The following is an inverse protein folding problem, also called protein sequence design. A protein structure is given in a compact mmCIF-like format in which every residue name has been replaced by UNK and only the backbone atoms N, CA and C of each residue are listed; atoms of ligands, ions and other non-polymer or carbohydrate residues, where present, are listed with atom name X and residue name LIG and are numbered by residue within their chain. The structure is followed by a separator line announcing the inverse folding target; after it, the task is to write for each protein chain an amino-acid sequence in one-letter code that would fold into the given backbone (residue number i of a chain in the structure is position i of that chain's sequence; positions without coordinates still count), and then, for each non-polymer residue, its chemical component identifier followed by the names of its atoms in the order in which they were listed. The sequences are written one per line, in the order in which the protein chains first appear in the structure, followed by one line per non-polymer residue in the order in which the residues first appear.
data_IF_884047545451
#
_entry.id   IF_884047545451
#
_cell.length_a   1.000
_cell.length_b   1.000
_cell.length_c   1.000
_cell.angle_alpha   90.00
_cell.angle_beta   90.00
_cell.angle_gamma   90.00
#
_symmetry.space_group_name_H-M   'P 1'
#
loop_
_entity.id
_entity.type
_entity.pdbx_description
1 polymer ?
#
# COMPACT_ATOMS: atom_id res chain seq x y z
N UNK A 1 -10.90 -16.96 -2.38
CA UNK A 1 -10.68 -17.34 -4.06
C UNK A 1 -10.44 -15.98 -4.34
N UNK A 2 -8.58 -15.67 -5.34
CA UNK A 2 -8.42 -14.46 -5.79
C UNK A 2 -8.99 -14.46 -7.55
N UNK A 3 -9.44 -13.35 -7.98
CA UNK A 3 -9.50 -13.58 -8.88
C UNK A 3 -8.31 -13.22 -10.17
N UNK A 4 -7.35 -13.67 -10.74
CA UNK A 4 -6.35 -13.54 -11.10
C UNK A 4 -6.62 -13.02 -12.84
N UNK A 5 -6.19 -12.26 -13.54
CA UNK A 5 -6.32 -12.00 -14.90
C UNK A 5 -4.70 -12.40 -15.66
N UNK A 6 -4.81 -13.16 -16.24
CA UNK A 6 -3.50 -13.12 -17.29
C UNK A 6 -2.89 -11.61 -17.80
N UNK A 7 -2.43 -10.78 -17.56
CA UNK A 7 -1.99 -9.62 -18.13
C UNK A 7 -0.81 -9.54 -18.76
N UNK A 8 0.15 -10.80 -19.20
CA UNK A 8 1.30 -10.76 -19.66
C UNK A 8 1.31 -10.06 -20.70
N UNK A 9 0.75 -10.32 -21.95
CA UNK A 9 0.59 -9.27 -22.81
C UNK A 9 0.31 -8.05 -22.98
N UNK A 10 -0.33 -7.44 -21.92
CA UNK A 10 -0.53 -6.14 -21.69
C UNK A 10 0.66 -5.71 -21.34
N UNK A 11 1.40 -6.20 -20.09
CA UNK A 11 2.70 -6.03 -19.83
C UNK A 11 3.71 -5.66 -20.14
N UNK A 12 3.96 -6.70 -21.40
CA UNK A 12 4.89 -6.63 -22.43
C UNK A 12 4.83 -5.08 -23.30
N UNK A 13 3.32 -4.74 -23.48
CA UNK A 13 3.67 -3.20 -24.16
C UNK A 13 3.23 -2.43 -23.46
N UNK A 14 3.46 -2.57 -21.88
CA UNK A 14 2.88 -1.36 -21.21
C UNK A 14 4.41 -0.67 -20.38
N UNK A 15 4.77 0.94 -20.91
CA UNK A 15 6.01 0.95 -20.34
C UNK A 15 6.23 0.96 -18.79
N UNK A 16 7.33 0.02 -18.17
CA UNK A 16 7.41 0.17 -16.90
C UNK A 16 8.00 1.05 -16.15
N UNK A 17 7.12 1.52 -15.26
CA UNK A 17 7.48 2.53 -14.68
C UNK A 17 8.63 2.38 -13.58
N UNK A 18 9.85 3.22 -12.93
CA UNK A 18 11.01 2.56 -12.23
C UNK A 18 10.94 3.20 -11.55
N UNK A 19 9.45 4.01 -10.35
CA UNK A 19 9.22 4.11 -9.29
C UNK A 19 10.66 3.45 -7.93
N UNK A 20 11.42 4.24 -7.22
CA UNK A 20 11.60 3.39 -6.63
C UNK A 20 10.92 2.51 -5.36
N UNK A 21 10.55 1.48 -5.33
CA UNK A 21 10.48 0.88 -4.06
C UNK A 21 11.15 1.13 -2.73
N UNK A 22 10.95 1.34 -1.72
CA UNK A 22 11.30 1.67 -0.21
C UNK A 22 12.50 0.53 -0.52
N UNK A 23 13.77 0.43 0.14
CA UNK A 23 14.88 0.06 0.46
C UNK A 23 14.78 -0.57 2.02
N UNK A 24 14.44 -1.51 2.42
CA UNK A 24 14.37 -2.24 3.22
C UNK A 24 15.69 -1.84 4.08
N UNK A 25 16.75 -1.98 3.34
CA UNK A 25 18.34 -1.76 4.24
C UNK A 25 18.55 -0.37 4.87
N UNK A 26 17.85 0.52 4.62
CA UNK A 26 17.94 1.78 5.45
C UNK A 26 16.68 1.76 6.65
N UNK A 27 16.55 0.89 7.20
CA UNK A 27 15.35 1.33 8.03
C UNK A 27 15.97 0.84 9.52
N UNK A 28 17.27 -0.08 9.61
CA UNK A 28 17.81 -0.22 10.76
C UNK A 28 18.32 0.53 11.54
N UNK A 29 18.97 2.17 11.06
CA UNK A 29 19.46 3.06 11.91
C UNK A 29 17.95 3.89 12.71
N UNK A 30 16.76 3.82 11.55
CA UNK A 30 15.87 4.48 12.04
C UNK A 30 14.91 3.73 13.62
N UNK A 31 14.94 2.66 13.41
CA UNK A 31 14.35 1.64 14.29
C UNK A 31 15.15 1.64 15.53
N UNK A 32 16.56 2.03 15.59
CA UNK A 32 17.27 1.67 17.32
C UNK A 32 16.36 2.81 18.00
N UNK A 33 16.75 1.79 18.83
CA UNK A 33 16.54 2.35 20.61
C UNK A 33 14.80 2.37 20.75
N UNK A 34 14.02 2.06 19.43
CA UNK A 34 12.79 1.63 19.42
C UNK A 34 12.57 0.50 20.47
N UNK A 35 10.80 0.73 20.70
CA UNK A 35 10.66 -0.78 21.97
C UNK A 35 8.91 -0.86 21.86
N UNK A 36 8.81 -0.10 20.83
CA UNK A 36 7.17 -0.49 20.51
C UNK A 36 6.85 -0.46 19.05
N UNK A 37 6.35 -1.63 18.66
CA UNK A 37 6.24 -1.85 17.15
C UNK A 37 4.65 -2.20 16.38
N UNK A 38 4.32 -1.63 15.94
CA UNK A 38 2.68 -1.60 15.40
C UNK A 38 3.05 -1.98 13.86
N UNK A 39 2.49 -3.55 13.12
CA UNK A 39 2.11 -3.36 11.74
C UNK A 39 0.89 -3.34 11.53
N UNK A 40 0.49 -2.35 10.68
CA UNK A 40 -0.84 -2.21 10.16
C UNK A 40 -0.79 -2.50 8.68
N UNK A 41 -1.62 -3.45 8.12
CA UNK A 41 -1.75 -4.00 7.03
C UNK A 41 -3.41 -3.34 6.31
N UNK A 42 -2.81 -3.16 4.88
CA UNK A 42 -3.94 -2.38 4.38
C UNK A 42 -5.32 -3.59 3.69
N UNK A 43 -6.54 -3.13 3.54
CA UNK A 43 -7.42 -3.72 3.53
C UNK A 43 -7.45 -3.82 1.56
N UNK A 44 -6.97 -5.45 1.07
CA UNK A 44 -7.13 -5.07 -0.93
C UNK A 44 -6.30 -4.25 -0.82
N UNK A 45 -4.96 -3.33 -0.92
CA UNK A 45 -4.34 -2.24 -0.78
C UNK A 45 -4.60 -1.23 -2.23
N UNK A 46 -4.13 -2.20 -3.14
CA UNK A 46 -4.42 -1.99 -4.66
C UNK A 46 -6.08 -1.79 -5.03
N UNK A 47 -6.73 -2.81 -4.46
CA UNK A 47 -8.53 -2.37 -4.81
C UNK A 47 -8.95 -1.03 -4.57
N UNK A 48 -8.36 -0.52 -3.38
CA UNK A 48 -8.48 0.54 -2.94
C UNK A 48 -7.84 2.20 -3.98
N UNK A 49 -7.73 1.82 -4.73
CA UNK A 49 -6.63 2.65 -5.74
C UNK A 49 -7.60 2.76 -7.04
N UNK A 50 -8.33 3.97 -7.26
CA UNK A 50 -8.93 4.01 -8.75
C UNK A 50 -8.06 3.89 -10.36
N UNK A 51 -8.61 3.18 -11.11
CA UNK A 51 -7.70 3.08 -12.59
C UNK A 51 -7.95 4.63 -13.40
N UNK A 52 -7.71 5.43 -14.16
CA UNK A 52 -8.41 6.12 -14.75
C UNK A 52 -9.25 6.23 -15.88
N UNK A 53 -10.24 7.14 -16.18
CA UNK A 53 -11.17 6.04 -16.65
C UNK A 53 -10.36 5.91 -18.09
N UNK A 54 -9.42 6.37 -18.92
CA UNK A 54 -8.93 6.67 -19.78
C UNK A 54 -7.95 5.15 -20.07
N UNK A 55 -7.74 4.30 -18.97
CA UNK A 55 -6.96 3.07 -18.79
C UNK A 55 -7.60 1.84 -18.22
N UNK A 56 -9.13 1.69 -17.81
CA UNK A 56 -9.86 0.90 -17.36
C UNK A 56 -10.38 0.01 -18.75
N UNK A 57 -10.51 0.10 -19.71
CA UNK A 57 -10.40 -0.44 -20.83
C UNK A 57 -9.45 -1.71 -21.21
N UNK A 58 -8.35 -1.09 -20.67
CA UNK A 58 -7.35 -1.82 -21.02
C UNK A 58 -7.11 -3.50 -19.76
N UNK A 59 -7.69 -3.24 -18.83
CA UNK A 59 -8.33 -3.96 -18.10
C UNK A 59 -9.35 -4.83 -18.51
N UNK A 60 -10.26 -5.10 -19.53
CA UNK A 60 -10.60 -5.82 -19.77
C UNK A 60 -10.75 -7.72 -20.02
N UNK A 61 -11.66 -8.00 -19.50
CA UNK A 61 -11.25 -9.44 -19.66
C UNK A 61 -13.30 -10.41 -19.99
N UNK A 62 -13.37 -11.11 -20.53
CA UNK A 62 -14.02 -11.93 -20.75
C UNK A 62 -14.36 -13.14 -20.08
N UNK A 63 -15.60 -13.39 -19.67
CA UNK A 63 -16.67 -14.71 -18.57
C UNK A 63 -17.31 -15.27 -19.39
N UNK A 64 -18.03 -16.29 -19.26
CA UNK A 64 -19.35 -16.73 -19.77
C UNK A 64 -20.25 -16.09 -19.85
N UNK A 65 -20.67 -15.36 -18.84
CA UNK A 65 -21.40 -14.08 -18.32
C UNK A 65 -21.17 -12.81 -19.15
N UNK A 66 -20.33 -12.43 -19.54
CA UNK A 66 -19.98 -11.29 -20.47
C UNK A 66 -18.59 -10.64 -20.24
N UNK A 67 -18.38 -9.58 -20.67
CA UNK A 67 -17.06 -8.36 -20.63
C UNK A 67 -17.14 -7.90 -19.63
N UNK A 68 -15.95 -8.09 -18.69
CA UNK A 68 -16.01 -7.08 -17.99
C UNK A 68 -14.41 -6.05 -17.81
N UNK A 69 -14.72 -5.21 -16.92
CA UNK A 69 -12.72 -4.61 -16.86
C UNK A 69 -13.01 -4.04 -15.07
N UNK A 70 -12.16 -4.05 -14.85
CA UNK A 70 -11.66 -3.20 -13.66
C UNK A 70 -12.13 -1.78 -13.42
N UNK A 71 -12.34 -1.52 -12.35
CA UNK A 71 -12.51 0.50 -11.89
C UNK A 71 -11.42 0.48 -11.15
N UNK A 72 -10.72 -0.50 -10.43
CA UNK A 72 -9.96 0.21 -9.60
C UNK A 72 -8.29 -1.34 -9.80
N UNK A 73 -7.35 -0.33 -9.39
CA UNK A 73 -5.96 -1.16 -9.22
C UNK A 73 -5.99 -2.52 -9.45
N UNK A 74 -5.70 -3.41 -10.33
CA UNK A 74 -6.21 -4.73 -10.19
C UNK A 74 -4.32 -5.77 -10.52
N UNK A 75 -4.68 -6.54 -9.15
CA UNK A 75 -3.63 -7.82 -9.37
C UNK A 75 -2.78 -7.79 -10.87
N UNK A 76 -1.49 -7.90 -10.78
CA UNK A 76 -1.07 -8.67 -12.17
C UNK A 76 -0.41 -7.55 -13.23
N UNK A 77 -0.84 -6.12 -13.07
CA UNK A 77 -0.69 -5.19 -13.81
C UNK A 77 0.61 -4.65 -13.63
N UNK A 78 1.70 -4.64 -13.98
CA UNK A 78 3.28 -4.19 -14.35
C UNK A 78 3.68 -3.38 -13.42
N UNK A 79 2.78 -2.02 -13.27
CA UNK A 79 3.01 -0.81 -13.08
C UNK A 79 2.06 -1.13 -11.55
N UNK A 80 1.49 -1.90 -11.38
CA UNK A 80 0.77 -1.73 -9.94
C UNK A 80 1.27 -1.60 -8.40
N UNK A 81 2.56 -2.15 -8.65
CA UNK A 81 3.33 -1.95 -7.48
C UNK A 81 3.91 -0.01 -6.98
N UNK A 82 4.68 0.15 -8.59
CA UNK A 82 5.01 1.00 -8.59
C UNK A 82 3.95 2.37 -8.33
N UNK A 83 2.76 2.30 -8.58
CA UNK A 83 1.29 3.36 -8.25
C UNK A 83 1.31 3.38 -7.32
N UNK A 84 0.94 2.40 -6.34
CA UNK A 84 1.00 2.26 -5.38
C UNK A 84 2.34 2.65 -4.09
N UNK A 85 2.85 2.60 -4.23
CA UNK A 85 4.14 2.91 -3.76
C UNK A 85 4.28 4.64 -3.70
N UNK A 86 3.67 4.75 -4.88
CA UNK A 86 3.90 6.48 -5.24
C UNK A 86 2.71 7.22 -4.15
N UNK A 87 1.58 6.43 -4.08
CA UNK A 87 0.42 6.45 -3.66
C UNK A 87 0.33 6.67 -2.35
N UNK A 88 1.14 5.90 -1.36
CA UNK A 88 1.82 5.42 -0.02
C UNK A 88 2.73 6.85 0.03
N UNK A 89 3.21 7.07 -0.30
CA UNK A 89 4.47 8.03 -0.41
C UNK A 89 3.59 9.45 -0.28
N UNK A 90 2.73 9.46 -1.22
CA UNK A 90 1.81 10.55 -1.21
C UNK A 90 0.63 10.81 0.63
N UNK A 91 0.05 9.79 0.92
CA UNK A 91 -0.40 9.43 1.72
C UNK A 91 0.70 9.69 3.22
N UNK A 92 1.72 9.08 3.01
CA UNK A 92 2.12 8.97 4.13
C UNK A 92 3.24 10.33 4.21
N UNK A 93 3.17 11.44 3.10
CA UNK A 93 3.98 12.34 3.56
C UNK A 93 4.29 13.19 4.21
N UNK A 94 5.47 13.31 5.05
CA UNK A 94 6.12 14.17 6.11
C UNK A 94 5.64 13.17 7.53
N UNK A 95 5.63 11.98 7.30
CA UNK A 95 5.24 11.12 8.68
C UNK A 95 6.36 9.74 8.25
N UNK A 96 6.57 9.52 6.77
CA UNK A 96 7.99 8.22 6.31
C UNK A 96 9.19 8.63 7.57
N UNK A 97 10.16 7.76 7.88
CA UNK A 97 11.16 7.76 8.56
C UNK A 97 11.07 8.83 10.44
N UNK A 98 10.02 9.26 10.83
CA UNK A 98 9.74 10.21 11.79
C UNK A 98 8.61 9.35 12.66
N UNK A 99 7.47 8.59 12.27
CA UNK A 99 6.55 8.24 12.68
C UNK A 99 6.39 6.83 12.12
N UNK A 100 6.32 6.63 10.68
CA UNK A 100 6.33 5.22 10.79
C UNK A 100 7.30 4.67 9.05
N UNK A 101 7.37 3.52 8.50
CA UNK A 101 8.09 2.60 7.67
C UNK A 101 6.67 2.74 7.10
N UNK A 102 7.23 2.65 5.48
CA UNK A 102 5.90 2.14 4.42
C UNK A 102 7.09 1.06 3.09
N UNK A 103 6.26 -0.18 3.53
CA UNK A 103 6.69 -1.00 2.36
C UNK A 103 5.33 -1.50 1.54
N UNK A 104 5.22 -1.46 0.67
CA UNK A 104 4.00 -1.60 -0.39
C UNK A 104 2.61 -1.09 0.80
N UNK A 105 2.24 -2.27 0.53
CA UNK A 105 1.16 -2.02 1.83
C UNK A 105 0.79 -2.27 2.87
N UNK A 106 1.85 -2.42 3.59
CA UNK A 106 2.54 -2.53 5.36
C UNK A 106 2.99 -1.22 5.78
N UNK A 107 2.46 -0.77 6.84
CA UNK A 107 2.58 0.64 7.09
C UNK A 107 3.54 -0.41 8.87
N UNK A 108 4.70 0.17 8.92
CA UNK A 108 5.44 -0.23 10.48
C UNK A 108 5.04 1.13 10.98
N UNK A 109 4.70 0.97 11.93
CA UNK A 109 4.55 2.57 13.46
C UNK A 109 5.88 1.79 14.31
N UNK A 110 6.59 2.76 14.83
CA UNK A 110 7.91 2.66 15.69
C UNK A 110 7.62 3.83 16.82
N UNK A 111 7.92 3.28 18.21
CA UNK A 111 8.46 4.46 19.03
C UNK A 111 9.61 3.93 20.20
N UNK A 112 9.46 4.71 21.03
CA UNK A 112 10.82 4.55 22.04
C UNK A 112 9.41 4.50 23.32
N UNK A 113 8.87 5.42 23.65
CA UNK A 113 7.88 5.22 24.74
C UNK A 113 6.14 4.65 24.18
N UNK A 114 5.40 4.19 24.91
CA UNK A 114 4.07 3.66 24.89
C UNK A 114 2.79 4.96 24.40
N UNK A 115 3.44 6.27 25.60
CA UNK A 115 2.57 7.79 25.08
C UNK A 115 3.09 7.64 23.69
N UNK A 116 4.37 7.97 23.23
CA UNK A 116 4.63 8.30 21.69
C UNK A 116 4.29 7.61 21.11
N UNK A 117 4.17 6.32 21.21
CA UNK A 117 3.29 5.14 20.34
C UNK A 117 1.37 5.31 20.04
N UNK A 118 1.37 5.89 21.02
CA UNK A 118 -0.65 6.18 20.55
C UNK A 118 -0.50 7.54 19.91
N UNK A 119 0.18 8.28 20.44
CA UNK A 119 0.25 9.76 19.17
C UNK A 119 0.64 9.60 17.74
N UNK A 120 1.36 8.59 17.67
CA UNK A 120 1.72 8.25 16.17
C UNK A 120 1.05 7.06 15.61
N UNK A 121 0.40 6.18 16.38
CA UNK A 121 -0.89 5.48 15.57
C UNK A 121 -1.81 6.32 15.57
N UNK A 122 -2.28 7.26 16.41
CA UNK A 122 -3.25 8.30 15.88
C UNK A 122 -3.51 9.22 14.83
N UNK A 123 -1.92 9.69 14.82
CA UNK A 123 -1.45 10.28 13.30
C UNK A 123 -1.38 9.11 11.71
N UNK A 124 -1.01 8.13 12.39
CA UNK A 124 -1.30 7.35 11.28
C UNK A 124 -2.70 7.01 10.60
N UNK A 125 -3.47 6.73 11.92
CA UNK A 125 -4.98 6.55 11.52
C UNK A 125 -5.43 7.68 10.79
N UNK A 126 -5.72 8.94 11.54
CA UNK A 126 -6.04 10.11 11.06
C UNK A 126 -5.83 10.85 9.68
N UNK A 127 -4.81 9.76 9.24
CA UNK A 127 -4.11 9.87 7.95
C UNK A 127 -4.36 8.97 6.68
N UNK A 128 -5.03 7.97 7.21
CA UNK A 128 -5.77 6.77 6.20
C UNK A 128 -6.84 7.24 6.34
N UNK A 129 -7.81 7.70 7.58
CA UNK A 129 -8.95 8.45 6.99
C UNK A 129 -9.41 9.37 6.17
N UNK A 130 -8.35 10.29 6.01
CA UNK A 130 -8.28 11.51 5.30
C UNK A 130 -8.60 11.07 3.86
N UNK A 131 -7.43 10.05 3.65
CA UNK A 131 -7.27 9.47 2.19
C UNK A 131 -8.31 8.30 2.10
N UNK A 132 -9.30 7.85 3.04
CA UNK A 132 -10.59 7.06 2.85
C UNK A 132 -10.28 5.47 2.62
N UNK A 133 -8.18 5.58 3.06
CA UNK A 133 -7.93 4.00 3.59
C UNK A 133 -8.55 3.05 4.21
N UNK A 134 -8.32 1.87 3.84
CA UNK A 134 -9.23 1.50 4.81
C UNK A 134 -7.79 -0.33 5.59
N UNK A 135 -7.92 -0.24 6.76
CA UNK A 135 -7.17 -1.38 7.21
C UNK A 135 -8.02 -2.55 7.36
N UNK A 136 -6.92 -3.54 6.90
CA UNK A 136 -7.84 -4.80 7.69
C UNK A 136 -7.36 -5.22 9.29
N UNK A 137 -8.23 -5.37 9.81
CA UNK A 137 -7.44 -6.18 11.74
C UNK A 137 -7.24 -6.78 12.29
N UNK A 138 -7.63 -7.64 11.10
CA UNK A 138 -7.07 -9.48 11.40
C UNK A 138 -5.49 -9.25 11.07
N UNK A 139 -5.08 -8.37 10.33
CA UNK A 139 -3.75 -8.40 9.87
C UNK A 139 -3.10 -7.18 10.70
N UNK A 140 -3.44 -6.68 11.34
CA UNK A 140 -2.92 -5.79 12.12
C UNK A 140 -2.04 -5.81 13.45
N UNK A 141 -0.88 -5.72 13.85
CA UNK A 141 -0.30 -6.29 14.83
C UNK A 141 0.18 -5.12 15.65
N UNK A 142 -0.56 -4.79 16.94
CA UNK A 142 -0.39 -3.33 17.48
C UNK A 142 0.67 -3.87 18.88
N UNK A 143 1.31 -2.79 19.16
CA UNK A 143 1.94 -2.95 20.50
C UNK A 143 2.96 -3.95 20.77
N UNK A 144 3.38 -4.45 19.52
CA UNK A 144 4.61 -5.25 19.67
C UNK A 144 5.96 -4.61 20.81
N UNK A 145 6.39 -5.86 21.17
CA UNK A 145 8.02 -5.19 21.76
C UNK A 145 9.40 -6.63 20.83
#
# INVERSE_FOLDING_TARGET
MRLCIDYRKLNALTTKDKFPLPKIDTCPDTLNGCKFFSSCDLRWGYWQTEIDERDRDKTAFVTREGQWRFKVLSLGLANAPSQFARIMELVMSGLTYDVCLVYLDDILVFSKTFVEHLDKLATVFDRLDRYSLKLKPSKCSLFQR
#
